data_IF_085596238050
#
_entry.id   IF_085596238050
#
_cell.length_a   1.000
_cell.length_b   1.000
_cell.length_c   1.000
_cell.angle_alpha   90.00
_cell.angle_beta   90.00
_cell.angle_gamma   90.00
#
_symmetry.space_group_name_H-M   'P 1'
#
loop_
_entity.id
_entity.type
_entity.pdbx_description
1 polymer ?
#
# COMPACT_ATOMS: atom_id res chain seq x y z
N UNK A 1 -39.13 18.35 42.14
CA UNK A 1 -38.94 17.43 41.03
C UNK A 1 -38.19 18.34 39.50
N UNK A 2 -37.19 18.79 39.70
CA UNK A 2 -36.69 19.17 38.33
C UNK A 2 -35.72 18.50 38.10
N UNK A 3 -35.14 18.17 36.74
CA UNK A 3 -33.92 17.72 35.91
C UNK A 3 -33.92 16.29 34.92
N UNK A 4 -35.17 15.74 34.77
CA UNK A 4 -35.55 14.27 33.93
C UNK A 4 -35.79 15.09 32.31
N UNK A 5 -35.90 15.85 31.65
CA UNK A 5 -36.39 16.35 30.54
C UNK A 5 -35.14 16.90 29.38
N UNK A 6 -33.91 17.43 29.88
CA UNK A 6 -32.70 17.85 29.42
C UNK A 6 -31.76 16.65 28.71
N UNK A 7 -32.20 15.45 28.77
CA UNK A 7 -30.90 14.41 29.08
C UNK A 7 -31.37 13.27 27.33
N UNK A 8 -32.76 13.44 27.20
CA UNK A 8 -32.85 13.03 25.62
C UNK A 8 -32.36 13.15 25.07
N UNK A 9 -32.01 14.41 24.31
CA UNK A 9 -31.48 15.15 23.44
C UNK A 9 -29.80 14.52 23.35
N UNK A 10 -28.93 14.09 24.35
CA UNK A 10 -27.66 13.59 24.22
C UNK A 10 -27.82 12.31 23.87
N UNK A 11 -28.27 11.16 24.53
CA UNK A 11 -28.55 9.52 23.81
C UNK A 11 -28.71 9.64 22.60
N UNK A 12 -30.10 10.84 22.14
CA UNK A 12 -30.38 10.02 20.65
C UNK A 12 -29.13 10.70 19.43
N UNK A 13 -27.88 11.67 20.19
CA UNK A 13 -26.78 11.95 19.76
C UNK A 13 -25.68 11.16 19.51
N UNK A 14 -26.03 10.66 20.64
CA UNK A 14 -25.11 9.47 20.93
C UNK A 14 -25.26 7.90 20.08
N UNK A 15 -26.47 7.79 19.71
CA UNK A 15 -26.86 6.88 18.42
C UNK A 15 -26.35 7.18 17.17
N UNK A 16 -25.80 7.83 16.62
CA UNK A 16 -25.64 8.58 15.35
C UNK A 16 -24.63 8.41 15.10
N UNK A 17 -23.34 7.68 16.09
CA UNK A 17 -22.41 7.10 15.75
C UNK A 17 -22.66 5.86 14.81
N UNK A 18 -23.05 5.41 13.92
CA UNK A 18 -23.47 4.76 13.38
C UNK A 18 -21.85 3.45 12.92
N UNK A 19 -21.35 2.53 14.00
CA UNK A 19 -20.51 1.73 13.91
C UNK A 19 -20.86 1.02 12.09
N UNK A 20 -19.77 1.34 11.37
CA UNK A 20 -20.12 0.21 10.02
C UNK A 20 -19.97 -1.02 10.43
N UNK A 21 -20.98 -2.27 10.20
CA UNK A 21 -20.68 -2.99 10.74
C UNK A 21 -19.87 -4.09 10.34
N UNK A 22 -18.72 -4.59 10.49
CA UNK A 22 -18.03 -5.71 9.58
C UNK A 22 -19.35 -6.54 9.62
N UNK A 23 -18.95 -7.26 8.17
CA UNK A 23 -19.58 -8.27 7.97
C UNK A 23 -18.79 -9.83 8.63
N UNK A 24 -20.19 -11.00 8.59
CA UNK A 24 -19.07 -12.44 8.76
C UNK A 24 -18.93 -13.04 7.28
N UNK A 25 -18.05 -12.71 7.43
CA UNK A 25 -17.55 -13.11 5.77
C UNK A 25 -16.72 -14.60 6.31
N UNK A 26 -17.31 -16.33 5.32
CA UNK A 26 -17.02 -17.34 5.72
C UNK A 26 -16.03 -17.58 4.24
N UNK A 27 -14.59 -17.90 4.33
CA UNK A 27 -13.86 -18.18 3.23
C UNK A 27 -12.55 -18.43 3.79
N UNK A 28 -12.10 -19.38 3.39
CA UNK A 28 -10.75 -20.38 3.72
C UNK A 28 -9.31 -19.26 3.38
N UNK A 29 -8.69 -18.71 4.55
CA UNK A 29 -7.16 -17.98 4.23
C UNK A 29 -6.62 -19.49 3.76
N UNK A 30 -5.72 -19.26 2.39
CA UNK A 30 -4.90 -20.61 2.04
C UNK A 30 -3.79 -19.98 2.13
N UNK A 31 -3.10 -18.73 2.57
CA UNK A 31 -2.12 -18.34 2.26
C UNK A 31 -1.67 -16.92 2.53
N UNK A 32 -1.02 -16.38 3.08
CA UNK A 32 -0.66 -14.95 3.87
C UNK A 32 0.66 -14.21 2.76
N UNK A 33 0.25 -13.30 2.41
CA UNK A 33 1.18 -12.14 1.10
C UNK A 33 1.98 -11.67 1.85
N UNK A 34 3.36 -11.71 2.26
CA UNK A 34 3.61 -10.46 2.68
C UNK A 34 4.42 -9.34 1.70
N UNK A 35 4.47 -8.63 1.62
CA UNK A 35 4.47 -7.40 0.42
C UNK A 35 5.50 -6.58 0.93
N UNK A 36 7.16 -6.57 0.68
CA UNK A 36 7.68 -5.85 0.55
C UNK A 36 8.10 -4.62 -0.02
N UNK A 37 7.73 -3.39 0.25
CA UNK A 37 7.99 -1.93 -0.34
C UNK A 37 9.27 -1.46 -0.70
N UNK A 38 9.14 -2.91 -1.41
CA UNK A 38 11.14 -2.26 -2.74
C UNK A 38 10.85 -2.89 -3.84
N UNK A 39 11.61 -2.20 -4.82
CA UNK A 39 11.31 -1.98 -6.47
C UNK A 39 11.85 -3.10 -6.59
N UNK A 40 10.71 -3.17 -8.15
CA UNK A 40 10.79 -4.82 -8.37
C UNK A 40 10.25 -6.18 -7.98
N UNK A 41 9.38 -5.72 -6.48
CA UNK A 41 9.24 -6.83 -5.62
C UNK A 41 7.96 -7.52 -6.14
N UNK A 42 7.33 -8.61 -6.37
CA UNK A 42 6.56 -9.16 -6.94
C UNK A 42 6.15 -10.80 -6.15
N UNK A 43 4.70 -10.68 -5.74
CA UNK A 43 4.53 -12.46 -4.74
C UNK A 43 3.50 -12.85 -5.95
N UNK A 44 3.56 -13.96 -6.38
CA UNK A 44 1.81 -14.78 -6.73
C UNK A 44 1.83 -15.50 -6.17
N UNK A 45 0.19 -15.76 -6.08
CA UNK A 45 -0.20 -16.71 -5.16
C UNK A 45 -1.62 -17.55 -5.74
N UNK A 46 -1.50 -18.87 -5.74
CA UNK A 46 -2.74 -19.63 -6.14
C UNK A 46 -4.09 -19.62 -5.08
N UNK A 47 -5.09 -18.94 -5.49
CA UNK A 47 -6.40 -19.03 -5.01
C UNK A 47 -7.23 -19.79 -5.94
N UNK A 48 -8.50 -20.50 -5.10
CA UNK A 48 -9.57 -21.61 -5.50
C UNK A 48 -10.40 -20.58 -5.12
N UNK A 49 -11.58 -20.68 -6.02
CA UNK A 49 -12.99 -20.36 -5.50
C UNK A 49 -13.48 -20.77 -4.29
N UNK A 50 -14.15 -19.90 -3.19
CA UNK A 50 -13.99 -20.27 -1.37
C UNK A 50 -12.90 -19.93 -1.07
N UNK A 51 -11.62 -19.36 -1.39
CA UNK A 51 -10.23 -19.18 -0.88
C UNK A 51 -10.43 -17.86 -1.02
N UNK A 52 -9.67 -17.58 0.14
CA UNK A 52 -8.90 -16.46 0.61
C UNK A 52 -7.61 -16.14 0.83
N UNK A 53 -6.55 -14.97 0.35
CA UNK A 53 -5.44 -14.67 0.71
C UNK A 53 -5.27 -13.47 1.53
N UNK A 54 -4.41 -13.55 2.70
CA UNK A 54 -4.19 -12.46 3.53
C UNK A 54 -3.23 -11.64 3.06
N UNK A 55 -3.05 -10.03 3.56
CA UNK A 55 -2.24 -9.28 2.35
C UNK A 55 -1.90 -8.59 3.17
N UNK A 56 0.16 -8.50 3.81
CA UNK A 56 0.40 -7.93 4.78
C UNK A 56 1.64 -6.97 4.24
N UNK A 57 1.75 -5.93 4.70
CA UNK A 57 2.89 -4.96 4.04
C UNK A 57 3.74 -4.98 5.33
N UNK A 58 4.98 -5.28 4.66
CA UNK A 58 6.43 -5.20 5.57
C UNK A 58 7.25 -4.23 5.23
N UNK A 59 8.13 -3.78 6.24
CA UNK A 59 9.30 -2.77 5.83
C UNK A 59 8.58 -1.53 5.94
N UNK A 60 9.27 -0.51 5.50
CA UNK A 60 9.16 1.07 5.46
C UNK A 60 8.00 1.21 4.17
N UNK A 61 6.89 2.27 4.76
CA UNK A 61 5.98 1.88 3.22
C UNK A 61 5.55 3.63 3.12
N UNK A 62 6.37 4.54 3.65
CA UNK A 62 6.13 5.84 3.44
C UNK A 62 6.56 6.08 1.78
N UNK A 63 7.06 4.90 0.71
CA UNK A 63 6.91 5.23 -0.51
C UNK A 63 6.07 4.73 -1.12
N UNK A 64 5.26 3.26 -0.43
CA UNK A 64 4.17 2.91 -1.10
C UNK A 64 2.90 3.81 -1.58
N UNK A 65 2.65 4.05 -2.74
CA UNK A 65 1.60 4.48 -2.96
C UNK A 65 0.34 3.66 -3.22
N UNK A 66 0.65 2.62 -4.19
CA UNK A 66 -0.49 1.69 -4.46
C UNK A 66 -0.11 0.35 -3.82
N UNK A 67 -1.55 -0.43 -4.30
CA UNK A 67 -1.19 -1.90 -4.49
C UNK A 67 -1.59 -2.28 -5.73
N UNK A 68 -0.63 -3.11 -6.57
CA UNK A 68 -1.86 -3.75 -7.87
C UNK A 68 -1.59 -5.44 -7.65
N UNK A 69 -2.73 -5.34 -7.85
CA UNK A 69 -2.93 -6.85 -7.94
C UNK A 69 -3.21 -7.05 -9.57
N UNK A 70 -2.89 -8.79 -10.51
CA UNK A 70 -3.05 -8.81 -11.28
C UNK A 70 -3.60 -10.56 -11.51
N UNK A 71 -5.26 -10.52 -11.60
CA UNK A 71 -5.70 -11.84 -11.77
C UNK A 71 -5.79 -12.45 -12.79
N UNK A 72 -5.03 -13.75 -13.33
CA UNK A 72 -4.47 -14.58 -14.38
C UNK A 72 -6.16 -15.63 -13.83
N UNK A 73 -6.96 -15.67 -14.95
CA UNK A 73 -8.05 -16.69 -15.21
C UNK A 73 -7.48 -17.53 -16.21
N UNK A 74 -7.81 -18.97 -16.15
CA UNK A 74 -7.62 -19.93 -17.10
C UNK A 74 -9.07 -19.83 -18.40
N UNK A 75 -8.59 -20.43 -19.80
CA UNK A 75 -9.38 -20.01 -20.81
C UNK A 75 -10.92 -20.65 -20.12
N UNK A 76 -10.53 -21.48 -19.49
CA UNK A 76 -11.59 -22.68 -19.31
C UNK A 76 -12.88 -22.04 -17.75
N UNK A 77 -12.23 -21.08 -17.31
CA UNK A 77 -12.57 -20.22 -16.27
C UNK A 77 -13.23 -19.19 -16.70
N UNK A 78 -12.60 -18.95 -17.66
CA UNK A 78 -13.16 -17.39 -18.32
C UNK A 78 -14.87 -17.40 -19.12
N UNK A 79 -14.81 -18.65 -19.83
CA UNK A 79 -16.48 -19.42 -20.33
C UNK A 79 -17.20 -19.05 -18.94
N UNK A 80 -17.00 -18.92 -18.00
CA UNK A 80 -18.37 -19.00 -16.94
C UNK A 80 -18.02 -17.55 -16.36
N UNK A 81 -17.29 -16.51 -16.64
CA UNK A 81 -17.56 -15.28 -16.56
C UNK A 81 -18.61 -14.85 -15.88
N UNK A 82 -18.62 -13.72 -14.91
CA UNK A 82 -19.88 -12.88 -14.21
C UNK A 82 -20.50 -14.44 -13.07
N UNK A 83 -20.10 -15.57 -13.23
CA UNK A 83 -20.19 -16.65 -12.01
C UNK A 83 -19.30 -16.40 -10.77
N UNK A 84 -18.76 -15.49 -10.85
CA UNK A 84 -16.96 -15.63 -10.03
C UNK A 84 -17.16 -13.68 -9.66
N UNK A 85 -16.50 -13.85 -8.16
CA UNK A 85 -16.65 -12.05 -7.92
C UNK A 85 -15.30 -11.82 -7.86
N UNK A 86 -14.15 -11.42 -7.25
CA UNK A 86 -13.55 -10.94 -6.21
C UNK A 86 -13.55 -9.71 -5.65
N UNK A 87 -13.57 -10.07 -4.10
CA UNK A 87 -13.32 -9.27 -3.35
C UNK A 87 -12.29 -8.46 -2.20
N UNK A 88 -12.22 -7.40 -2.07
CA UNK A 88 -11.53 -7.22 -0.55
C UNK A 88 -11.72 -6.65 0.40
N UNK A 89 -11.49 -6.87 1.40
CA UNK A 89 -11.89 -6.79 2.54
C UNK A 89 -10.82 -6.18 3.51
N UNK A 90 -11.13 -5.33 4.26
CA UNK A 90 -10.41 -4.52 5.66
C UNK A 90 -10.80 -5.08 7.04
N UNK A 91 -9.97 -3.82 8.29
CA UNK A 91 -10.72 -4.24 9.35
C UNK A 91 -10.97 -5.99 9.90
N UNK A 92 -9.89 -6.78 9.35
CA UNK A 92 -10.23 -7.95 9.72
C UNK A 92 -10.12 -8.53 10.98
N UNK A 93 -11.11 -8.91 11.82
CA UNK A 93 -10.85 -9.60 13.25
C UNK A 93 -11.54 -11.28 13.15
N UNK A 94 -10.76 -12.38 13.67
CA UNK A 94 -9.21 -12.27 14.40
C UNK A 94 -8.45 -11.42 13.18
N UNK A 95 -7.21 -11.50 13.60
CA UNK A 95 -6.19 -11.44 12.92
C UNK A 95 -6.22 -12.75 11.92
N UNK A 96 -5.76 -12.36 10.62
CA UNK A 96 -5.83 -13.22 9.94
C UNK A 96 -4.55 -14.24 9.83
N UNK A 97 -4.99 -15.58 9.33
CA UNK A 97 -3.51 -16.48 9.44
C UNK A 97 -4.23 -17.64 8.57
N UNK A 98 -3.46 -18.39 7.93
CA UNK A 98 -3.42 -19.69 7.29
C UNK A 98 -4.59 -20.58 7.96
N UNK A 99 -5.38 -20.87 7.21
CA UNK A 99 -6.41 -21.82 7.76
C UNK A 99 -7.76 -21.38 8.80
N UNK A 100 -8.12 -20.19 8.74
CA UNK A 100 -8.87 -19.07 9.28
C UNK A 100 -9.77 -19.61 8.39
N UNK A 101 -11.47 -19.14 8.48
CA UNK A 101 -12.73 -19.96 8.28
C UNK A 101 -13.39 -19.11 7.93
N UNK A 102 -13.66 -18.10 9.53
CA UNK A 102 -14.58 -16.80 9.77
C UNK A 102 -14.13 -16.31 10.45
N UNK A 103 -14.37 -15.44 9.84
CA UNK A 103 -14.02 -13.78 10.49
C UNK A 103 -14.61 -12.68 10.33
N UNK A 104 -14.54 -11.70 10.70
CA UNK A 104 -15.17 -10.35 10.77
C UNK A 104 -14.93 -9.28 9.83
N UNK A 105 -15.32 -8.73 8.54
CA UNK A 105 -15.00 -7.49 8.10
C UNK A 105 -15.28 -6.93 7.61
N UNK A 106 -15.11 -5.63 6.93
CA UNK A 106 -15.35 -4.65 5.99
C UNK A 106 -14.96 -4.49 4.61
N UNK A 107 -15.64 -4.94 3.84
CA UNK A 107 -15.51 -5.16 2.15
C UNK A 107 -15.74 -3.56 1.84
N UNK A 108 -14.18 -3.37 1.41
CA UNK A 108 -13.84 -2.18 0.34
C UNK A 108 -14.26 -2.27 -1.09
N UNK A 109 -13.92 -3.43 -1.36
CA UNK A 109 -14.29 -3.70 -3.12
C UNK A 109 -14.96 -5.09 -3.41
N UNK A 110 -15.61 -4.78 -4.04
CA UNK A 110 -16.07 -6.19 -4.75
C UNK A 110 -16.39 -5.64 -6.17
N UNK A 111 -16.11 -7.26 -7.28
CA UNK A 111 -16.19 -6.93 -8.78
C UNK A 111 -16.84 -8.18 -9.15
N UNK A 112 -17.65 -8.25 -10.31
CA UNK A 112 -17.65 -9.24 -11.48
C UNK A 112 -16.37 -9.71 -12.03
N UNK A 113 -15.93 -10.73 -12.31
CA UNK A 113 -14.88 -11.14 -13.00
C UNK A 113 -15.85 -10.85 -14.80
N UNK A 114 -14.86 -10.00 -15.69
CA UNK A 114 -15.46 -10.15 -16.59
C UNK A 114 -15.29 -10.91 -17.41
N UNK A 115 -15.35 -11.63 -18.75
CA UNK A 115 -15.05 -12.37 -19.95
C UNK A 115 -13.23 -12.05 -20.25
N UNK A 116 -12.66 -12.25 -19.56
CA UNK A 116 -11.18 -12.20 -19.49
C UNK A 116 -10.10 -12.61 -19.07
N UNK A 117 -8.99 -13.37 -19.55
CA UNK A 117 -7.88 -13.85 -18.86
C UNK A 117 -7.16 -13.03 -17.59
N UNK A 118 -7.05 -11.75 -17.90
CA UNK A 118 -6.57 -10.81 -17.33
C UNK A 118 -7.38 -9.64 -16.52
N UNK A 119 -6.71 -9.67 -15.41
CA UNK A 119 -7.87 -8.44 -14.69
C UNK A 119 -7.00 -7.50 -13.60
N UNK A 120 -6.90 -6.23 -13.93
CA UNK A 120 -6.16 -5.55 -12.84
C UNK A 120 -6.75 -5.38 -11.46
N UNK A 121 -6.47 -5.07 -10.61
CA UNK A 121 -6.88 -4.22 -9.67
C UNK A 121 -6.13 -3.33 -8.77
N UNK A 122 -6.23 -1.97 -8.63
CA UNK A 122 -5.71 -1.18 -8.32
C UNK A 122 -6.27 -0.56 -6.49
N UNK A 123 -5.44 -1.04 -5.50
CA UNK A 123 -5.31 -0.39 -4.23
C UNK A 123 -4.74 0.56 -4.12
N UNK A 124 -5.49 1.97 -4.58
CA UNK A 124 -4.02 3.17 -3.76
C UNK A 124 -4.16 3.26 -2.66
N UNK A 125 -3.19 4.12 -2.33
CA UNK A 125 -3.37 4.02 -0.78
C UNK A 125 -3.20 6.49 -0.35
N UNK A 126 -3.04 6.81 -1.59
CA UNK A 126 -2.76 8.06 -1.46
C UNK A 126 -3.85 8.10 -2.83
N UNK A 127 -4.71 9.50 -3.05
CA UNK A 127 -5.62 9.84 -3.96
C UNK A 127 -5.63 10.02 -5.39
N UNK A 128 -3.59 10.72 -5.20
CA UNK A 128 -3.01 11.03 -6.05
C UNK A 128 -2.71 9.54 -7.42
N UNK A 129 -2.51 8.75 -6.60
CA UNK A 129 -2.27 7.61 -7.21
C UNK A 129 -3.43 6.84 -7.93
N UNK A 130 -4.85 7.58 -7.91
CA UNK A 130 -6.34 6.74 -8.70
C UNK A 130 -5.82 7.14 -10.25
N UNK A 131 -5.54 6.40 -10.94
CA UNK A 131 -4.99 7.07 -12.48
C UNK A 131 -6.12 6.77 -12.90
N UNK A 132 -6.63 7.80 -13.59
CA UNK A 132 -8.03 8.09 -14.43
C UNK A 132 -8.06 7.32 -16.22
N UNK A 133 -7.26 6.44 -16.29
CA UNK A 133 -6.96 5.87 -17.74
C UNK A 133 -6.99 4.50 -17.30
N UNK A 134 -8.53 4.41 -17.08
CA UNK A 134 -8.36 2.52 -16.90
C UNK A 134 -8.61 1.95 -18.23
N UNK A 135 -7.97 1.46 -18.24
CA UNK A 135 -7.83 0.32 -19.56
C UNK A 135 -9.07 -0.80 -18.91
N UNK A 136 -9.55 -1.39 -20.42
CA UNK A 136 -10.49 -2.57 -20.27
C UNK A 136 -9.82 -3.23 -19.55
N UNK A 137 -10.75 -3.97 -18.13
CA UNK A 137 -10.22 -4.68 -17.24
C UNK A 137 -9.37 -4.54 -16.33
N UNK A 138 -9.35 -3.74 -16.15
CA UNK A 138 -8.60 -2.52 -14.38
C UNK A 138 -9.95 -1.93 -13.86
N UNK A 139 -9.75 -2.18 -12.67
CA UNK A 139 -11.23 -1.74 -11.62
C UNK A 139 -9.62 -1.02 -10.57
N UNK A 140 -10.52 -0.15 -9.81
CA UNK A 140 -9.20 0.95 -8.94
C UNK A 140 -10.27 1.29 -7.70
N UNK A 141 -10.32 1.38 -6.72
CA UNK A 141 -10.66 0.99 -5.44
C UNK A 141 -11.00 2.34 -4.90
N UNK A 142 -12.52 2.87 -5.36
CA UNK A 142 -12.51 4.55 -5.39
C UNK A 142 -11.85 5.21 -3.89
N UNK A 143 -11.66 4.53 -2.88
CA UNK A 143 -11.37 5.15 -1.63
C UNK A 143 -10.22 4.68 -1.50
N UNK A 144 -8.84 5.62 -1.31
CA UNK A 144 -8.09 5.13 -1.03
C UNK A 144 -7.51 4.31 0.39
N UNK A 145 -6.80 3.13 0.59
CA UNK A 145 -6.30 2.44 1.66
C UNK A 145 -5.61 3.30 2.80
N UNK A 146 -5.39 2.96 4.24
CA UNK A 146 -4.70 3.40 4.70
C UNK A 146 -3.65 2.27 5.25
N UNK A 147 -2.62 2.64 5.55
CA UNK A 147 -1.67 1.81 6.46
C UNK A 147 -2.25 0.69 7.63
N UNK A 148 -3.30 1.56 8.24
CA UNK A 148 -4.12 0.93 9.08
C UNK A 148 -4.79 -0.09 9.06
N UNK A 149 -5.31 -0.20 7.83
CA UNK A 149 -6.42 -0.82 7.29
C UNK A 149 -5.82 -2.53 6.82
N UNK A 150 -4.63 -2.69 6.77
CA UNK A 150 -4.49 -3.32 6.54
C UNK A 150 -4.07 -4.55 8.01
N UNK A 151 -3.99 -5.66 7.80
CA UNK A 151 -3.75 -7.10 6.98
C UNK A 151 -5.09 -6.49 5.95
N UNK A 152 -5.25 -6.64 4.81
CA UNK A 152 -6.26 -6.94 4.21
C UNK A 152 -6.56 -8.59 3.90
N UNK A 153 -7.59 -8.84 2.86
CA UNK A 153 -8.33 -10.14 2.93
C UNK A 153 -8.71 -9.85 1.46
N UNK A 154 -8.27 -10.69 0.43
CA UNK A 154 -8.78 -10.66 -0.93
C UNK A 154 -9.61 -12.60 -1.32
N UNK A 155 -10.51 -12.53 -1.81
CA UNK A 155 -11.48 -13.72 -1.48
C UNK A 155 -12.32 -13.61 -2.89
N UNK A 156 -12.27 -15.03 -3.69
CA UNK A 156 -12.72 -15.37 -4.95
C UNK A 156 -14.27 -15.77 -4.34
N UNK A 157 -15.06 -15.35 -4.73
CA UNK A 157 -16.65 -15.75 -4.10
C UNK A 157 -17.41 -16.39 -5.41
N UNK A 158 -18.13 -17.61 -5.61
CA UNK A 158 -18.94 -17.71 -6.23
C UNK A 158 -20.23 -17.04 -6.15
N UNK A 159 -20.59 -16.36 -7.52
CA UNK A 159 -22.01 -15.50 -7.46
C UNK A 159 -23.18 -16.37 -8.21
N UNK A 160 -22.85 -17.77 -8.95
CA UNK A 160 -23.93 -18.37 -9.05
C UNK A 160 -23.94 -19.83 -8.89
N UNK A 161 -24.87 -20.85 -8.75
CA UNK A 161 -25.03 -21.71 -8.59
C UNK A 161 -24.86 -22.88 -9.81
N UNK A 162 -24.43 -24.22 -9.98
CA UNK A 162 -24.27 -25.01 -10.71
C UNK A 162 -23.12 -24.97 -11.88
N UNK A 163 -21.91 -24.20 -11.18
CA UNK A 163 -20.52 -24.30 -11.93
C UNK A 163 -20.32 -25.66 -12.02
N UNK A 164 -19.48 -26.13 -12.87
CA UNK A 164 -19.02 -27.34 -12.84
C UNK A 164 -17.97 -27.83 -11.69
N UNK A 165 -17.64 -28.51 -11.32
CA UNK A 165 -16.82 -29.49 -10.72
C UNK A 165 -15.40 -29.22 -11.23
N UNK A 166 -15.50 -29.26 -12.31
CA UNK A 166 -14.13 -29.37 -13.30
C UNK A 166 -13.47 -27.54 -13.49
N UNK A 167 -14.47 -26.63 -13.32
CA UNK A 167 -14.34 -25.03 -13.13
C UNK A 167 -13.73 -24.60 -11.72
N UNK A 168 -14.41 -25.17 -10.78
CA UNK A 168 -14.43 -24.76 -8.80
C UNK A 168 -13.00 -25.67 -8.68
N UNK A 169 -12.44 -27.10 -9.15
CA UNK A 169 -11.07 -27.13 -9.21
C UNK A 169 -10.07 -26.80 -9.56
N UNK A 170 -10.08 -25.62 -10.85
CA UNK A 170 -9.31 -24.52 -11.16
C UNK A 170 -8.80 -24.19 -9.98
N UNK A 171 -7.36 -23.38 -10.35
CA UNK A 171 -7.02 -22.29 -9.60
C UNK A 171 -6.68 -20.50 -10.64
N UNK A 172 -7.37 -19.74 -9.96
CA UNK A 172 -7.00 -18.46 -10.13
C UNK A 172 -5.65 -18.34 -9.70
N UNK A 173 -4.93 -17.11 -10.41
CA UNK A 173 -3.13 -16.56 -10.14
C UNK A 173 -3.38 -15.43 -9.77
N UNK A 174 -3.17 -15.38 -8.55
CA UNK A 174 -3.24 -13.67 -8.27
C UNK A 174 -1.51 -12.95 -7.70
N UNK A 175 -1.10 -12.35 -8.69
CA UNK A 175 -0.09 -11.38 -8.90
C UNK A 175 -0.04 -10.46 -8.28
N UNK A 176 0.61 -9.78 -7.23
CA UNK A 176 0.73 -8.90 -6.48
C UNK A 176 1.75 -8.21 -6.33
N UNK A 177 1.88 -6.88 -6.85
CA UNK A 177 3.06 -6.21 -6.75
C UNK A 177 2.98 -4.52 -5.85
N UNK A 178 3.94 -3.87 -5.29
CA UNK A 178 4.16 -2.35 -5.06
C UNK A 178 4.20 -1.79 -5.85
N UNK A 179 2.93 -0.67 -5.62
CA UNK A 179 3.65 0.54 -7.07
C UNK A 179 3.95 1.97 -5.86
N UNK A 180 5.45 2.04 -6.27
CA UNK A 180 6.20 2.72 -5.57
C UNK A 180 6.30 4.02 -5.96
N UNK A 181 6.30 5.40 -5.07
CA UNK A 181 6.88 6.22 -5.37
C UNK A 181 8.11 6.61 -6.36
N UNK A 182 7.98 7.51 -7.51
CA UNK A 182 9.40 7.54 -7.94
C UNK A 182 9.99 8.95 -7.06
N UNK A 183 10.53 8.33 -5.54
CA UNK A 183 10.98 9.20 -4.62
C UNK A 183 11.98 8.31 -4.35
N UNK A 184 13.28 8.24 -3.53
CA UNK A 184 13.44 8.05 -2.15
C UNK A 184 13.93 8.95 -1.33
N UNK A 185 14.62 9.05 -0.14
CA UNK A 185 15.14 9.89 0.67
C UNK A 185 16.74 10.09 0.10
N UNK A 186 17.08 10.71 1.28
CA UNK A 186 18.58 11.07 1.28
C UNK A 186 19.24 11.81 2.88
N UNK A 187 19.90 10.86 3.32
CA UNK A 187 20.35 11.31 4.54
C UNK A 187 22.05 11.65 4.23
N UNK A 188 22.43 12.74 4.51
CA UNK A 188 23.67 13.52 4.36
C UNK A 188 24.34 13.43 5.48
N UNK A 189 25.12 12.66 5.69
CA UNK A 189 26.70 12.54 6.85
C UNK A 189 27.86 13.39 6.38
N UNK A 190 28.17 14.42 7.14
CA UNK A 190 29.40 15.25 7.42
C UNK A 190 29.86 14.79 8.12
N UNK A 191 31.68 14.27 7.80
CA UNK A 191 32.54 14.44 8.78
C UNK A 191 33.42 15.48 8.93
N UNK A 192 33.86 16.19 10.15
CA UNK A 192 34.39 16.76 9.96
C UNK A 192 36.24 16.59 10.06
N UNK A 193 37.33 17.35 9.96
CA UNK A 193 38.89 16.62 10.28
C UNK A 193 39.16 15.94 11.04
N UNK A 194 38.74 16.74 12.14
CA UNK A 194 39.09 16.60 13.61
C UNK A 194 38.82 15.05 14.34
N UNK A 195 37.96 14.40 13.80
CA UNK A 195 37.53 13.07 13.58
C UNK A 195 36.14 12.89 15.19
N UNK A 196 35.91 14.20 15.52
CA UNK A 196 35.46 13.78 17.02
C UNK A 196 34.43 14.53 16.89
N UNK A 197 33.46 15.10 16.00
CA UNK A 197 32.23 15.11 15.77
C UNK A 197 31.56 15.39 14.33
N UNK A 198 30.76 14.80 14.72
CA UNK A 198 29.42 14.98 13.21
C UNK A 198 28.83 16.01 13.14
N UNK A 199 28.93 16.75 12.14
CA UNK A 199 28.13 18.00 11.89
C UNK A 199 26.75 18.25 12.08
N UNK A 200 25.81 16.81 11.77
CA UNK A 200 24.83 16.85 11.80
C UNK A 200 23.99 16.95 13.43
N UNK A 201 25.37 16.44 14.16
CA UNK A 201 24.87 16.10 15.39
C UNK A 201 25.21 18.01 16.56
N UNK A 202 25.17 18.87 15.63
CA UNK A 202 25.91 20.12 16.58
C UNK A 202 25.44 21.11 16.69
N UNK A 203 23.65 21.18 15.90
CA UNK A 203 22.16 21.62 15.79
C UNK A 203 23.14 23.29 15.44
N UNK A 204 24.58 23.23 15.07
CA UNK A 204 25.15 24.92 14.27
C UNK A 204 25.59 24.79 12.94
N UNK A 205 25.20 23.28 12.02
CA UNK A 205 25.71 22.87 10.88
C UNK A 205 25.27 23.73 9.84
N UNK A 206 23.95 24.26 9.81
CA UNK A 206 23.29 25.17 9.34
C UNK A 206 24.22 26.64 8.76
N UNK A 207 24.90 27.30 9.71
CA UNK A 207 25.82 28.01 9.69
C UNK A 207 27.36 27.91 9.21
N UNK A 208 27.89 27.10 9.48
CA UNK A 208 28.80 26.00 8.70
C UNK A 208 28.72 25.64 7.26
N UNK A 209 27.68 25.25 7.03
CA UNK A 209 27.34 24.42 5.61
C UNK A 209 26.16 25.07 4.87
N UNK A 210 26.37 25.06 3.61
CA UNK A 210 24.94 25.32 2.65
C UNK A 210 25.01 24.29 1.90
N UNK A 211 24.05 23.53 2.09
CA UNK A 211 23.84 22.16 1.24
C UNK A 211 22.77 22.82 -0.24
N UNK A 212 23.29 22.08 -1.32
CA UNK A 212 22.18 22.08 -2.59
C UNK A 212 22.11 20.60 -3.43
N UNK A 213 20.80 20.95 -3.71
CA UNK A 213 20.48 19.73 -4.89
C UNK A 213 20.17 19.92 -5.81
N UNK A 214 20.74 19.82 -7.36
CA UNK A 214 20.34 20.22 -8.48
C UNK A 214 20.54 21.76 -8.55
N UNK A 215 21.41 22.37 -7.72
CA UNK A 215 21.02 24.22 -7.29
C UNK A 215 20.37 24.99 -6.83
N UNK A 216 19.34 23.74 -5.92
CA UNK A 216 18.60 24.11 -5.12
C UNK A 216 18.70 23.95 -3.64
N UNK A 217 19.14 25.15 -2.73
CA UNK A 217 19.33 25.51 -1.54
C UNK A 217 18.45 24.51 -0.34
N UNK A 218 18.70 23.62 0.03
CA UNK A 218 18.32 22.71 1.54
C UNK A 218 17.70 23.56 2.81
N UNK A 219 17.09 23.27 2.85
CA UNK A 219 15.94 24.11 4.71
C UNK A 219 16.73 23.22 5.51
N UNK A 220 16.45 21.67 5.49
CA UNK A 220 16.93 20.37 6.34
C UNK A 220 17.97 19.89 6.00
N UNK A 221 19.52 19.78 6.40
CA UNK A 221 20.55 19.51 5.37
C UNK A 221 21.20 18.01 5.29
N UNK A 222 20.10 17.44 6.86
CA UNK A 222 21.19 16.08 6.95
C UNK A 222 19.60 15.15 6.56
N UNK A 223 18.37 15.20 6.52
CA UNK A 223 17.60 14.18 6.33
C UNK A 223 16.27 14.98 4.71
N UNK A 224 16.33 14.29 4.00
CA UNK A 224 15.65 14.75 2.80
C UNK A 224 14.58 13.23 2.38
N UNK A 225 13.25 13.57 2.80
CA UNK A 225 12.42 12.80 3.35
C UNK A 225 11.60 12.22 1.94
N UNK A 226 11.64 13.16 0.88
CA UNK A 226 11.37 12.99 -0.57
C UNK A 226 12.46 13.53 -1.44
N UNK A 227 13.18 13.30 -2.25
CA UNK A 227 13.84 13.57 -3.37
C UNK A 227 13.43 12.70 -4.88
N UNK A 228 12.81 12.96 -6.28
CA UNK A 228 12.47 12.58 -7.26
C UNK A 228 13.73 11.70 -7.71
N UNK A 229 13.17 10.24 -7.98
CA UNK A 229 14.19 9.23 -8.36
C UNK A 229 14.82 10.07 -9.78
N UNK A 230 16.03 9.66 -9.78
CA UNK A 230 16.93 9.67 -10.85
C UNK A 230 18.59 10.22 -10.59
N UNK A 231 19.25 10.80 -11.49
CA UNK A 231 20.61 11.66 -11.46
C UNK A 231 20.83 13.03 -10.49
N UNK A 232 20.95 13.15 -9.36
CA UNK A 232 21.11 14.31 -8.49
C UNK A 232 22.79 14.68 -8.51
N UNK A 233 22.78 16.02 -8.11
CA UNK A 233 24.41 16.32 -7.71
C UNK A 233 23.79 17.39 -6.43
N UNK A 234 24.68 17.12 -5.41
CA UNK A 234 25.18 17.16 -3.75
C UNK A 234 26.20 18.45 -4.30
N UNK A 235 25.89 20.03 -3.97
CA UNK A 235 26.98 20.48 -3.73
C UNK A 235 27.01 21.19 -2.00
N UNK A 236 27.50 21.04 -1.31
CA UNK A 236 28.49 21.29 -0.16
C UNK A 236 28.97 22.53 -0.21
N UNK A 237 28.41 23.78 0.15
CA UNK A 237 29.50 24.81 0.04
C UNK A 237 29.89 25.33 1.96
N UNK A 238 31.04 25.73 2.21
CA UNK A 238 31.40 26.55 3.16
C UNK A 238 32.02 27.61 3.27
N UNK A 239 31.96 28.44 4.35
CA UNK A 239 32.95 29.41 4.30
C UNK A 239 34.82 28.84 4.96
N UNK A 240 34.41 27.95 5.62
CA UNK A 240 35.60 27.95 6.25
C UNK A 240 36.62 26.27 5.34
N UNK A 241 35.31 25.64 4.96
CA UNK A 241 36.21 24.24 4.47
C UNK A 241 35.74 24.77 2.64
N UNK A 242 36.83 23.09 2.06
CA UNK A 242 36.65 23.21 0.47
C UNK A 242 34.80 22.83 0.13
N UNK A 243 34.91 23.64 -0.90
CA UNK A 243 33.23 22.99 -1.46
C UNK A 243 33.87 22.03 -2.03
N UNK A 244 32.40 20.70 -1.68
CA UNK A 244 32.31 19.34 -1.87
C UNK A 244 31.12 19.16 -2.97
N UNK A 245 31.60 18.64 -4.26
CA UNK A 245 30.41 18.56 -5.23
C UNK A 245 30.57 16.87 -5.50
N UNK A 246 29.22 16.35 -5.42
CA UNK A 246 29.07 14.88 -5.23
C UNK A 246 27.98 14.41 -6.28
N UNK A 247 28.02 13.49 -7.49
CA UNK A 247 26.70 12.98 -8.26
C UNK A 247 26.14 12.01 -7.66
N UNK A 248 25.14 11.66 -7.24
CA UNK A 248 24.37 10.71 -6.57
C UNK A 248 23.37 9.95 -7.63
N UNK A 249 23.22 8.74 -7.63
CA UNK A 249 21.12 8.36 -8.30
C UNK A 249 20.47 8.00 -6.95
N UNK A 250 19.76 8.37 -6.88
CA UNK A 250 17.90 7.93 -6.29
C UNK A 250 17.30 6.89 -6.76
N UNK A 251 17.16 5.74 -6.24
CA UNK A 251 16.45 4.52 -7.18
C UNK A 251 14.75 5.08 -6.19
N UNK A 252 13.84 4.36 -6.76
CA UNK A 252 12.72 4.18 -6.45
C UNK A 252 12.65 3.72 -4.66
N UNK A 253 11.90 4.31 -3.84
CA UNK A 253 11.94 3.95 -2.10
C UNK A 253 13.17 4.24 -1.58
N UNK A 254 14.35 4.27 -2.40
CA UNK A 254 15.37 4.10 -1.62
C UNK A 254 15.87 5.24 -0.88
N UNK A 255 16.70 4.41 0.19
CA UNK A 255 17.19 5.44 1.62
C UNK A 255 18.73 5.41 0.76
N UNK A 256 18.95 6.22 0.82
CA UNK A 256 20.76 6.85 -0.05
C UNK A 256 21.33 7.50 1.77
N UNK A 257 22.22 7.37 1.88
CA UNK A 257 23.49 7.56 2.45
C UNK A 257 24.30 8.08 1.69
#
# INVERSE_FOLDING_TARGET
MKTLKKAVPLILLSLALINVYPENVRGLIVDEAHIKTVSGYEQTLEIALEEAVAIYIEGNSQFLTALQMELILSSTMKKYSDSFGIAVYKRVSPQPQKGLRFFNAERVFFHYLPYQNRIYINLPLFRSAINDTASTGSFTLEEPLKMEDFPLIVSMIPLMKGIPASVIDNKFYLHIKPILMKAGSLKVEITLPDHSQRADTTGKADEIFQLYIDGKKIKEPFFLPAIESGIHRLKISSSFFKEVNVTFTIEPAQEKV
#
